data_IF_573486239444
#
_entry.id   IF_573486239444
#
_cell.length_a   1.000
_cell.length_b   1.000
_cell.length_c   1.000
_cell.angle_alpha   90.00
_cell.angle_beta   90.00
_cell.angle_gamma   90.00
#
_symmetry.space_group_name_H-M   'P 1'
#
loop_
_entity.id
_entity.type
_entity.pdbx_description
1 polymer ?
#
# COMPACT_ATOMS: atom_id res chain seq x y z
N UNK A 1 13.36 2.36 7.27
CA UNK A 1 12.69 1.96 6.04
C UNK A 1 11.00 1.85 5.63
N UNK A 2 10.98 2.99 4.85
CA UNK A 2 10.03 3.29 4.20
C UNK A 2 9.76 2.67 2.62
N UNK A 3 9.00 2.41 1.88
CA UNK A 3 8.41 2.14 1.03
C UNK A 3 7.07 2.14 0.42
N UNK A 4 6.71 1.99 -0.76
CA UNK A 4 5.16 1.73 -1.23
C UNK A 4 5.03 0.70 -2.51
N UNK A 5 4.40 0.15 -2.87
CA UNK A 5 4.04 -0.29 -3.97
C UNK A 5 2.82 0.60 -4.72
N UNK A 6 1.97 0.65 -5.88
CA UNK A 6 0.64 1.17 -6.31
C UNK A 6 0.82 0.16 -7.59
N UNK A 7 -0.51 -1.13 -7.79
CA UNK A 7 -0.44 -1.99 -8.78
C UNK A 7 -2.02 -1.30 -9.12
N UNK A 8 -2.26 -1.13 -10.53
CA UNK A 8 -3.17 -0.46 -11.03
C UNK A 8 -3.62 -1.78 -12.25
N UNK A 9 -4.89 -2.61 -12.07
CA UNK A 9 -5.42 -3.62 -12.89
C UNK A 9 -6.05 -2.99 -14.00
N UNK A 10 -5.41 -3.25 -15.47
CA UNK A 10 -6.37 -2.54 -16.48
C UNK A 10 -5.79 -1.13 -16.92
N UNK A 11 -6.57 -0.62 -17.57
CA UNK A 11 -6.13 0.63 -18.23
C UNK A 11 -7.78 1.69 -18.13
N UNK A 12 -8.28 1.88 -16.87
CA UNK A 12 -9.14 2.54 -16.68
C UNK A 12 -10.06 4.08 -18.00
N UNK A 13 -8.74 4.65 -17.83
CA UNK A 13 -8.58 6.00 -18.36
C UNK A 13 -8.54 5.56 -19.96
N UNK A 14 -8.16 4.42 -20.61
CA UNK A 14 -8.29 4.03 -21.79
C UNK A 14 -9.07 3.54 -21.90
N UNK A 15 -10.01 2.82 -21.22
CA UNK A 15 -11.85 2.24 -21.26
C UNK A 15 -11.29 0.57 -21.53
N UNK A 16 -10.03 0.32 -21.03
CA UNK A 16 -9.49 -1.25 -20.68
C UNK A 16 -9.28 -1.79 -19.73
N UNK A 17 -10.43 -2.43 -19.34
CA UNK A 17 -10.85 -3.01 -18.09
C UNK A 17 -10.25 -4.79 -17.70
N UNK A 18 -9.98 -4.89 -16.73
CA UNK A 18 -9.05 -5.95 -16.22
C UNK A 18 -10.11 -6.97 -16.60
N UNK A 19 -10.18 -7.37 -17.90
CA UNK A 19 -11.09 -8.62 -18.17
C UNK A 19 -10.36 -10.07 -18.40
N UNK A 20 -8.99 -9.85 -18.94
CA UNK A 20 -8.33 -11.40 -19.11
C UNK A 20 -6.52 -11.20 -18.37
N UNK A 21 -6.27 -12.50 -18.71
CA UNK A 21 -5.09 -12.49 -18.26
C UNK A 21 -4.69 -12.90 -16.93
N UNK A 22 -3.06 -12.39 -15.96
CA UNK A 22 -3.22 -13.33 -14.56
C UNK A 22 -1.89 -11.94 -14.48
N UNK A 23 -2.27 -11.96 -13.47
CA UNK A 23 -1.02 -11.22 -12.37
C UNK A 23 -0.36 -12.18 -11.24
N UNK A 24 0.61 -12.62 -11.10
CA UNK A 24 1.03 -12.96 -10.09
C UNK A 24 2.13 -12.14 -9.06
N UNK A 25 1.93 -11.27 -8.21
CA UNK A 25 2.62 -10.89 -7.37
C UNK A 25 3.30 -11.03 -6.15
N UNK A 26 4.49 -10.75 -6.02
CA UNK A 26 5.42 -11.96 -5.17
C UNK A 26 6.03 -10.66 -4.36
N UNK A 27 5.65 -10.03 -3.18
CA UNK A 27 6.33 -9.24 -2.28
C UNK A 27 7.43 -9.83 -1.08
N UNK A 28 8.43 -9.96 -0.97
CA UNK A 28 9.37 -10.14 0.11
C UNK A 28 9.81 -8.91 0.84
N UNK A 29 9.73 -8.89 2.32
CA UNK A 29 10.47 -8.05 2.65
C UNK A 29 12.01 -8.78 3.75
N UNK A 30 13.20 -8.37 4.03
CA UNK A 30 14.44 -9.20 4.52
C UNK A 30 14.61 -8.22 5.41
N UNK A 31 15.15 -8.56 6.38
CA UNK A 31 15.87 -7.26 7.40
C UNK A 31 16.72 -8.87 7.83
N UNK A 32 18.27 -8.50 7.73
CA UNK A 32 19.60 -9.17 7.41
C UNK A 32 19.70 -10.93 6.63
N UNK A 33 19.11 -10.93 6.15
CA UNK A 33 19.24 -11.64 5.11
C UNK A 33 18.12 -12.54 5.35
N UNK A 34 17.48 -12.18 6.13
CA UNK A 34 16.20 -12.88 7.18
C UNK A 34 14.49 -12.69 6.90
N UNK A 35 13.59 -13.88 6.38
CA UNK A 35 12.42 -13.32 5.72
C UNK A 35 11.61 -12.26 6.68
N UNK A 36 11.33 -11.17 6.65
CA UNK A 36 10.60 -10.83 7.80
C UNK A 36 8.81 -10.43 7.25
N UNK A 37 9.03 -10.40 6.10
CA UNK A 37 7.37 -10.76 5.53
C UNK A 37 7.44 -11.47 4.26
N UNK A 38 6.45 -12.29 3.67
CA UNK A 38 6.60 -13.05 2.78
C UNK A 38 5.16 -12.36 2.09
N UNK A 39 4.43 -12.51 0.69
CA UNK A 39 3.48 -12.04 0.22
C UNK A 39 3.52 -12.73 -0.68
N UNK A 40 2.47 -13.55 -1.59
CA UNK A 40 2.36 -13.60 -2.88
C UNK A 40 0.42 -13.76 -3.16
N UNK A 41 0.19 -13.35 -4.18
CA UNK A 41 -0.86 -12.97 -4.49
C UNK A 41 -1.26 -13.29 -6.11
N UNK A 42 -2.01 -13.80 -6.71
CA UNK A 42 -2.53 -14.19 -7.80
C UNK A 42 -4.12 -13.39 -8.09
N UNK A 43 -3.53 -12.54 -9.18
CA UNK A 43 -5.13 -11.62 -9.42
C UNK A 43 -5.38 -12.71 -10.79
N UNK A 44 -6.49 -12.56 -11.34
CA UNK A 44 -7.27 -13.24 -11.96
C UNK A 44 -8.51 -12.26 -12.21
N UNK A 45 -9.26 -12.28 -12.99
CA UNK A 45 -10.40 -11.30 -13.23
C UNK A 45 -11.70 -12.23 -12.85
N UNK A 46 -11.49 -13.70 -12.86
CA UNK A 46 -12.56 -14.34 -12.71
C UNK A 46 -12.75 -15.13 -11.52
N UNK A 47 -11.47 -15.12 -11.14
CA UNK A 47 -10.91 -15.77 -9.71
C UNK A 47 -12.28 -15.36 -8.35
N UNK A 48 -12.55 -16.17 -7.71
CA UNK A 48 -12.76 -15.82 -6.56
C UNK A 48 -12.16 -14.99 -5.28
N UNK A 49 -11.12 -14.88 -5.22
CA UNK A 49 -10.12 -14.09 -4.63
C UNK A 49 -9.74 -12.42 -5.33
N UNK A 50 -10.30 -12.33 -6.36
CA UNK A 50 -10.29 -10.87 -7.00
C UNK A 50 -12.04 -10.33 -6.48
N UNK A 51 -12.94 -11.19 -6.95
CA UNK A 51 -14.46 -11.24 -7.27
C UNK A 51 -14.95 -10.98 -5.41
N UNK A 52 -14.11 -12.00 -5.03
CA UNK A 52 -15.16 -12.23 -3.65
C UNK A 52 -14.80 -10.90 -2.19
N UNK A 53 -15.83 -11.18 -1.26
CA UNK A 53 -15.96 -9.95 -0.53
C UNK A 53 -14.77 -10.26 0.51
N UNK A 54 -14.48 -11.46 0.67
CA UNK A 54 -13.13 -11.73 1.80
C UNK A 54 -11.72 -11.93 0.93
N UNK A 55 -11.33 -11.37 -0.25
CA UNK A 55 -10.77 -11.24 -0.78
C UNK A 55 -10.48 -9.38 -1.37
N UNK A 56 -10.37 -9.40 -3.07
CA UNK A 56 -9.93 -7.72 -2.86
C UNK A 56 -11.37 -7.27 -3.68
N UNK A 57 -12.38 -8.03 -3.81
CA UNK A 57 -13.81 -7.61 -3.71
C UNK A 57 -14.22 -6.66 -5.13
N UNK A 58 -13.27 -6.83 -6.23
CA UNK A 58 -13.58 -6.92 -7.35
C UNK A 58 -12.64 -4.94 -7.23
N UNK A 59 -11.24 -4.97 -6.47
CA UNK A 59 -10.63 -3.27 -6.50
C UNK A 59 -9.89 -3.86 -7.41
N UNK A 60 -9.87 -3.24 -8.71
CA UNK A 60 -8.44 -3.15 -9.43
C UNK A 60 -7.44 -1.93 -9.29
N UNK A 61 -7.06 -1.07 -8.26
CA UNK A 61 -6.30 -0.31 -7.54
C UNK A 61 -6.08 -1.33 -6.12
N UNK A 62 -4.77 -1.60 -6.08
CA UNK A 62 -4.24 -2.00 -4.38
C UNK A 62 -3.02 -0.93 -4.29
N UNK A 63 -2.74 -0.71 -2.91
CA UNK A 63 -1.01 0.10 -2.90
C UNK A 63 -0.89 -1.18 -1.21
N UNK A 64 0.30 -1.14 -1.31
CA UNK A 64 0.86 -1.52 -0.06
C UNK A 64 2.09 -0.57 0.59
N UNK A 65 1.80 0.44 1.34
CA UNK A 65 2.38 1.15 2.34
C UNK A 65 3.60 -0.06 2.83
N UNK A 66 4.89 0.11 3.39
CA UNK A 66 5.49 -0.62 4.61
C UNK A 66 6.56 0.12 5.53
N UNK A 67 6.76 -0.10 6.50
CA UNK A 67 7.51 0.51 7.27
C UNK A 67 8.46 -0.25 8.49
N UNK A 68 10.03 0.07 8.27
CA UNK A 68 10.85 -1.08 9.33
C UNK A 68 11.42 0.07 10.13
N UNK A 69 11.36 -0.52 11.12
CA UNK A 69 12.54 0.34 11.95
C UNK A 69 12.13 1.30 12.48
N UNK A 70 10.97 1.44 12.93
CA UNK A 70 10.01 2.54 13.98
C UNK A 70 10.46 2.27 15.55
N UNK A 71 10.52 3.59 16.46
CA UNK A 71 10.34 3.10 17.29
C UNK A 71 9.55 2.99 18.37
N UNK A 72 8.61 3.91 17.99
CA UNK A 72 6.90 4.13 18.55
C UNK A 72 6.18 3.57 17.48
N UNK A 73 5.42 2.18 17.30
CA UNK A 73 4.59 1.53 15.84
C UNK A 73 3.64 2.14 16.63
N UNK A 74 2.78 2.15 17.69
CA UNK A 74 1.67 2.18 18.14
C UNK A 74 1.26 3.62 17.73
N UNK A 75 2.58 4.48 18.73
CA UNK A 75 1.97 6.03 18.05
C UNK A 75 2.08 6.52 16.47
N UNK A 76 2.94 6.06 15.93
CA UNK A 76 2.64 6.02 14.42
C UNK A 76 1.01 5.67 13.58
N UNK A 77 1.25 4.14 13.71
CA UNK A 77 -0.43 3.77 13.60
C UNK A 77 -1.76 4.96 13.82
N UNK A 78 -1.77 5.78 14.78
CA UNK A 78 -2.89 6.61 15.57
C UNK A 78 -2.64 7.29 14.74
N UNK A 79 -1.32 8.45 14.23
CA UNK A 79 -0.85 9.64 13.76
C UNK A 79 -1.94 9.12 12.51
N UNK A 80 -1.21 8.20 11.85
CA UNK A 80 -1.98 7.56 10.22
C UNK A 80 -3.32 7.67 10.49
N UNK A 81 -4.12 6.81 11.72
CA UNK A 81 -5.13 6.80 11.42
C UNK A 81 -6.08 8.15 11.88
N UNK A 82 -5.74 8.73 12.42
CA UNK A 82 -6.11 10.26 12.95
C UNK A 82 -6.34 11.79 11.53
N UNK A 83 -4.90 11.61 10.66
CA UNK A 83 -4.52 12.65 9.92
C UNK A 83 -4.74 12.01 8.60
N UNK A 84 -5.19 10.76 7.99
CA UNK A 84 -5.38 10.50 6.72
C UNK A 84 -6.89 10.33 6.69
N UNK A 85 -7.85 10.32 5.74
CA UNK A 85 -8.69 10.74 5.28
C UNK A 85 -9.72 9.38 5.51
N UNK A 86 -10.66 9.34 6.28
CA UNK A 86 -11.55 8.50 7.06
C UNK A 86 -12.23 7.65 5.11
N UNK A 87 -12.03 6.68 5.71
CA UNK A 87 -12.66 5.80 4.59
C UNK A 87 -12.30 4.01 4.76
N UNK A 88 -13.25 3.30 4.34
CA UNK A 88 -12.88 1.86 4.58
C UNK A 88 -11.81 1.05 3.34
N UNK A 89 -11.82 1.67 2.40
CA UNK A 89 -10.80 1.77 1.06
C UNK A 89 -9.28 1.37 2.01
N UNK A 90 -9.14 1.84 2.91
CA UNK A 90 -7.56 1.58 3.46
C UNK A 90 -7.75 1.55 4.98
N UNK A 91 -6.22 0.36 5.17
CA UNK A 91 -6.43 0.11 6.87
C UNK A 91 -4.77 0.22 6.97
N UNK A 92 -4.21 0.13 8.31
CA UNK A 92 -2.92 0.17 9.12
C UNK A 92 -2.80 -0.80 9.85
N UNK A 93 -1.96 -1.76 9.87
CA UNK A 93 -1.73 -2.18 11.16
C UNK A 93 -0.68 -3.25 11.29
N UNK A 94 0.08 -3.66 12.35
CA UNK A 94 1.19 -3.98 12.41
C UNK A 94 1.48 -5.58 12.63
N UNK A 95 2.52 -5.92 12.41
CA UNK A 95 2.95 -7.59 12.13
C UNK A 95 4.40 -7.30 12.49
N UNK A 96 4.93 -8.31 13.47
CA UNK A 96 6.55 -8.73 13.68
C UNK A 96 7.51 -7.73 13.33
N UNK A 97 7.12 -5.92 13.94
CA UNK A 97 8.34 -5.31 13.09
C UNK A 97 7.97 -4.31 12.26
N UNK A 98 7.01 -4.80 11.28
CA UNK A 98 6.66 -3.96 10.14
C UNK A 98 5.05 -3.77 10.21
N UNK A 99 5.33 -2.25 10.21
CA UNK A 99 4.14 -1.16 9.81
C UNK A 99 3.64 -1.63 8.66
N UNK A 100 2.30 -1.67 7.65
CA UNK A 100 1.76 -1.98 6.79
C UNK A 100 0.32 -1.19 6.94
N UNK A 101 0.49 -0.51 5.51
CA UNK A 101 -0.63 0.49 5.46
C UNK A 101 -1.50 0.07 4.13
N UNK A 102 -2.33 -0.15 3.94
CA UNK A 102 -3.49 -1.21 2.57
C UNK A 102 -4.15 -0.35 2.42
N UNK A 103 -4.54 -0.27 0.46
CA UNK A 103 -5.63 0.36 -0.01
C UNK A 103 -6.33 -0.60 -0.78
N UNK A 104 -7.57 -0.62 -1.37
CA UNK A 104 -7.91 -1.27 -2.01
C UNK A 104 -9.19 -0.39 -2.67
N UNK A 105 -9.09 -0.17 -3.78
CA UNK A 105 -9.98 0.49 -4.48
C UNK A 105 -10.34 0.44 -5.70
N UNK A 106 -10.36 1.56 -6.54
CA UNK A 106 -10.56 2.00 -8.07
C UNK A 106 -9.57 2.70 -8.38
N UNK A 107 -9.64 3.58 -7.71
CA UNK A 107 -8.52 5.39 -8.21
C UNK A 107 -7.21 4.99 -7.48
N UNK A 108 -6.22 5.01 -8.68
CA UNK A 108 -4.87 5.47 -9.08
C UNK A 108 -4.29 6.53 -8.33
N UNK A 109 -4.94 7.80 -8.37
CA UNK A 109 -5.01 9.14 -7.69
C UNK A 109 -4.65 9.22 -6.00
N UNK A 110 -6.02 8.67 -5.96
CA UNK A 110 -6.31 8.19 -4.28
C UNK A 110 -5.66 7.42 -3.66
N UNK A 111 -5.21 6.63 -4.25
CA UNK A 111 -3.76 5.80 -3.65
C UNK A 111 -2.39 6.05 -3.51
N UNK A 112 -2.56 6.74 -4.55
CA UNK A 112 -1.10 7.82 -4.51
C UNK A 112 -0.99 8.34 -3.46
N UNK A 113 -1.80 9.55 -2.97
CA UNK A 113 -2.15 10.77 -2.43
C UNK A 113 -1.84 9.85 -0.76
N UNK A 114 -3.14 8.90 -0.61
CA UNK A 114 -2.53 7.81 0.58
C UNK A 114 -1.50 7.68 0.87
N UNK A 115 -0.76 7.00 -0.03
CA UNK A 115 0.66 6.93 0.49
C UNK A 115 1.88 7.95 0.45
N UNK A 116 1.18 8.91 -0.11
CA UNK A 116 2.51 10.63 -0.25
C UNK A 116 2.34 11.16 1.00
N UNK A 117 0.83 11.11 2.04
CA UNK A 117 0.56 11.66 3.10
C UNK A 117 0.87 10.38 3.80
N UNK A 118 0.70 9.31 3.90
CA UNK A 118 1.69 8.49 4.98
C UNK A 118 2.82 8.57 5.24
N UNK A 119 3.84 9.08 3.91
CA UNK A 119 5.05 8.95 3.66
C UNK A 119 5.66 10.50 4.91
N UNK A 120 4.77 11.14 3.81
CA UNK A 120 5.28 12.55 5.15
C UNK A 120 4.61 12.82 6.66
N UNK A 121 4.18 11.66 6.92
CA UNK A 121 3.72 11.92 8.56
C UNK A 121 5.22 10.57 9.10
N UNK A 122 5.40 9.78 8.21
CA UNK A 122 6.26 8.67 8.66
C UNK A 122 7.47 9.03 8.62
N UNK A 123 8.09 9.57 7.50
CA UNK A 123 9.38 10.04 7.26
C UNK A 123 10.25 10.60 8.56
N UNK A 124 9.82 11.85 8.92
CA UNK A 124 10.24 12.66 10.41
C UNK A 124 10.13 11.77 11.25
N UNK A 125 9.38 10.26 11.63
CA UNK A 125 9.89 9.44 12.77
C UNK A 125 11.02 8.52 12.61
N UNK A 126 11.01 8.48 11.19
CA UNK A 126 12.40 7.45 10.90
C UNK A 126 13.65 8.24 10.59
N UNK A 127 13.54 9.42 10.76
CA UNK A 127 14.95 10.24 10.23
C UNK A 127 14.64 11.29 10.55
N UNK A 128 13.81 11.41 11.63
CA UNK A 128 14.48 12.91 12.04
C UNK A 128 14.30 14.28 11.24
N UNK A 129 14.60 13.84 10.03
CA UNK A 129 14.38 15.32 9.12
C UNK A 129 13.04 15.36 8.39
N UNK A 130 12.20 16.31 8.21
CA UNK A 130 10.80 16.59 7.83
C UNK A 130 10.88 16.09 6.03
N UNK A 131 9.89 15.33 5.87
CA UNK A 131 9.26 15.09 4.58
C UNK A 131 10.03 16.38 3.50
N UNK A 132 10.40 15.91 2.34
CA UNK A 132 10.49 16.68 1.20
C UNK A 132 10.45 15.74 -0.03
N UNK A 133 8.81 16.39 -0.64
CA UNK A 133 8.48 15.57 -2.00
C UNK A 133 9.72 15.88 -3.43
N UNK A 134 9.52 15.04 -3.45
CA UNK A 134 10.95 14.90 -4.72
C UNK A 134 10.61 15.09 -5.68
N UNK A 135 11.54 16.10 -6.59
CA UNK A 135 10.74 16.49 -7.94
C UNK A 135 10.15 15.89 -8.98
N UNK A 136 10.69 14.71 -8.64
CA UNK A 136 10.17 13.50 -10.02
C UNK A 136 8.71 13.26 -9.76
N UNK A 137 8.02 13.32 -8.75
CA UNK A 137 6.65 12.97 -8.52
C UNK A 137 5.96 14.38 -8.61
N UNK A 138 6.45 15.64 -9.18
CA UNK A 138 5.85 16.71 -9.31
C UNK A 138 5.64 16.56 -11.24
N UNK A 139 6.19 16.05 -11.37
CA UNK A 139 6.18 15.36 -12.68
C UNK A 139 4.94 15.08 -13.37
#
# INVERSE_FOLDING_TARGET
CIGWEILALGRPASKLPFVSGHLEQKFRLLMDGRPLWLERQLMEPDHARFKGHWGQGGATVQATLWVVGLGDEAGAIEELREALPESHRWAVTRRRGVVLLRYLGQERNEAWALCQQAWELIRPRLTGQPASVPRIWLT
#
